data_IF_983088501822
#
_entry.id   IF_983088501822
#
_cell.length_a   1.000
_cell.length_b   1.000
_cell.length_c   1.000
_cell.angle_alpha   90.00
_cell.angle_beta   90.00
_cell.angle_gamma   90.00
#
_symmetry.space_group_name_H-M   'P 1'
#
loop_
_entity.id
_entity.type
_entity.pdbx_description
1 polymer ?
#
# COMPACT_ATOMS: atom_id res chain seq x y z
N UNK A 1 -0.72 17.28 -10.95
CA UNK A 1 -1.25 16.02 -11.99
C UNK A 1 -2.92 16.18 -10.86
N UNK A 2 -3.72 16.11 -12.17
CA UNK A 2 -5.02 15.98 -11.27
C UNK A 2 -5.91 15.03 -10.42
N UNK A 3 -6.04 15.29 -9.29
CA UNK A 3 -6.87 13.67 -8.89
C UNK A 3 -7.37 12.49 -9.91
N UNK A 4 -8.10 12.91 -11.18
CA UNK A 4 -8.47 12.15 -11.80
C UNK A 4 -7.61 11.26 -11.98
N UNK A 5 -6.72 11.36 -12.26
CA UNK A 5 -5.28 11.16 -12.92
C UNK A 5 -4.86 9.67 -12.06
N UNK A 6 -4.39 10.25 -10.56
CA UNK A 6 -3.88 9.31 -9.66
C UNK A 6 -5.26 7.94 -9.01
N UNK A 7 -6.40 8.82 -9.20
CA UNK A 7 -8.11 8.23 -8.84
C UNK A 7 -7.94 6.53 -10.67
N UNK A 8 -7.88 7.10 -11.74
CA UNK A 8 -7.41 5.82 -12.78
C UNK A 8 -6.32 5.01 -12.74
N UNK A 9 -5.31 5.49 -12.37
CA UNK A 9 -3.97 4.59 -11.98
C UNK A 9 -3.91 3.45 -10.94
N UNK A 10 -4.54 4.14 -9.79
CA UNK A 10 -4.85 3.05 -8.51
C UNK A 10 -5.79 2.16 -8.96
N UNK A 11 -7.04 2.80 -9.61
CA UNK A 11 -8.14 1.87 -9.94
C UNK A 11 -7.60 0.66 -10.81
N UNK A 12 -6.82 0.91 -11.63
CA UNK A 12 -6.27 0.24 -13.00
C UNK A 12 -5.21 -0.92 -11.92
N UNK A 13 -4.30 -0.29 -11.07
CA UNK A 13 -3.41 -1.15 -10.18
C UNK A 13 -4.32 -2.53 -9.55
N UNK A 14 -5.71 -1.85 -8.61
CA UNK A 14 -6.18 -2.63 -7.82
C UNK A 14 -6.78 -3.37 -8.75
N UNK A 15 -7.60 -3.31 -9.64
CA UNK A 15 -8.10 -4.33 -10.75
C UNK A 15 -7.15 -5.12 -10.99
N UNK A 16 -5.61 -5.21 -11.33
CA UNK A 16 -4.39 -6.00 -11.68
C UNK A 16 -4.91 -7.26 -10.66
N UNK A 17 -4.59 -6.57 -9.34
CA UNK A 17 -4.50 -7.50 -8.22
C UNK A 17 -5.66 -8.17 -7.40
N UNK A 18 -7.16 -7.83 -8.08
CA UNK A 18 -8.05 -8.34 -7.43
C UNK A 18 -8.19 -9.72 -7.54
N UNK A 19 -7.60 -10.34 -8.92
CA UNK A 19 -7.85 -11.82 -8.78
C UNK A 19 -6.97 -12.83 -8.29
N UNK A 20 -5.62 -11.70 -7.04
CA UNK A 20 -4.97 -12.50 -6.27
C UNK A 20 -5.54 -13.55 -5.14
N UNK A 21 -5.20 -14.26 -4.81
CA UNK A 21 -5.68 -14.90 -3.40
C UNK A 21 -5.71 -14.43 -1.77
N UNK A 22 -7.16 -13.57 -1.61
CA UNK A 22 -6.99 -12.92 -1.01
C UNK A 22 -6.19 -11.96 -0.04
N UNK A 23 -6.48 -10.84 -1.55
CA UNK A 23 -5.50 -9.71 -2.00
C UNK A 23 -6.09 -8.66 -0.41
N UNK A 24 -4.76 -8.20 0.62
CA UNK A 24 -5.38 -7.04 1.38
C UNK A 24 -4.11 -5.77 1.62
N UNK A 25 -5.05 -4.67 2.04
CA UNK A 25 -3.68 -3.40 1.98
C UNK A 25 -2.84 -4.01 2.99
N UNK A 26 -1.64 -2.84 3.01
CA UNK A 26 -0.77 -3.20 4.34
C UNK A 26 -0.43 -1.90 4.34
N UNK A 27 -0.76 -0.63 5.41
CA UNK A 27 -0.06 0.61 5.53
C UNK A 27 1.01 0.31 6.45
N UNK A 28 2.40 1.35 6.09
CA UNK A 28 3.15 1.19 6.72
C UNK A 28 4.11 2.43 6.74
N UNK A 29 5.24 2.64 7.28
CA UNK A 29 6.04 3.33 7.39
C UNK A 29 7.79 3.57 7.25
N UNK A 30 8.21 3.70 6.64
CA UNK A 30 10.13 3.58 6.57
C UNK A 30 10.68 5.70 7.01
N UNK A 31 11.66 5.33 8.37
CA UNK A 31 11.70 6.78 8.66
C UNK A 31 10.35 8.04 8.44
N UNK A 32 10.19 8.52 7.70
CA UNK A 32 9.33 10.11 7.36
C UNK A 32 8.30 10.04 6.19
N UNK A 33 8.80 8.69 5.36
CA UNK A 33 7.71 8.28 4.62
C UNK A 33 6.77 6.95 4.32
N UNK A 34 5.86 7.05 4.11
CA UNK A 34 4.28 6.27 3.78
C UNK A 34 4.80 5.35 2.94
N UNK A 35 4.02 4.13 2.86
CA UNK A 35 3.79 2.89 2.15
C UNK A 35 2.69 2.45 2.40
N UNK A 36 1.91 2.03 1.24
CA UNK A 36 1.05 1.41 1.49
C UNK A 36 1.26 -0.09 0.53
N UNK A 37 1.29 -1.22 0.99
CA UNK A 37 1.24 -2.58 0.22
C UNK A 37 -0.05 -3.10 -0.56
N UNK A 38 0.05 -3.85 -1.77
CA UNK A 38 -1.13 -4.58 -1.82
C UNK A 38 -0.49 -6.22 -2.01
N UNK A 39 -1.06 -7.17 -0.92
CA UNK A 39 -0.05 -8.17 -0.02
C UNK A 39 -1.34 -9.19 -0.29
N UNK A 40 -1.22 -10.62 0.02
CA UNK A 40 -1.78 -12.06 -0.27
C UNK A 40 -1.34 -12.99 0.56
N UNK A 41 -2.25 -13.93 0.57
CA UNK A 41 -1.51 -15.08 1.36
C UNK A 41 -1.36 -14.70 3.18
N UNK A 42 -0.99 -15.23 3.56
CA UNK A 42 -1.35 -15.00 5.40
C UNK A 42 -0.82 -14.31 5.69
N UNK A 43 -0.47 -14.08 6.85
CA UNK A 43 0.54 -12.54 7.19
C UNK A 43 2.07 -13.32 7.70
N UNK A 44 2.06 -14.29 7.81
CA UNK A 44 3.19 -14.78 8.26
C UNK A 44 4.13 -15.44 6.73
N UNK A 45 3.29 -15.68 5.55
CA UNK A 45 4.04 -16.16 4.25
C UNK A 45 3.48 -15.03 3.49
N UNK A 46 3.31 -13.75 3.82
CA UNK A 46 2.58 -12.49 2.84
C UNK A 46 3.41 -12.21 1.82
N UNK A 47 2.96 -12.61 0.55
CA UNK A 47 3.28 -11.90 -0.63
C UNK A 47 3.02 -10.56 -0.91
N UNK A 48 4.37 -10.24 -1.28
CA UNK A 48 3.71 -8.93 -1.77
C UNK A 48 3.98 -8.61 -3.19
N UNK A 49 2.73 -7.49 -3.82
CA UNK A 49 2.13 -7.85 -5.11
C UNK A 49 2.65 -6.47 -5.36
N UNK A 50 2.19 -5.21 -4.63
CA UNK A 50 2.59 -3.28 -5.48
C UNK A 50 3.08 -3.37 -3.79
N UNK A 51 3.98 -2.27 -4.11
CA UNK A 51 4.22 -1.50 -3.40
C UNK A 51 3.76 0.09 -3.86
N UNK A 52 3.21 0.86 -3.01
CA UNK A 52 3.00 2.25 -3.17
C UNK A 52 3.38 3.26 -2.48
N UNK A 53 4.58 3.64 -2.76
CA UNK A 53 5.53 4.82 -1.80
C UNK A 53 5.04 6.48 -2.00
N UNK A 54 4.65 7.11 -0.44
CA UNK A 54 4.00 7.78 -0.65
C UNK A 54 5.09 9.45 -0.06
N UNK A 55 5.24 10.16 -0.67
CA UNK A 55 6.20 11.32 -0.50
C UNK A 55 4.83 12.06 0.03
N UNK A 56 4.84 13.48 1.29
CA UNK A 56 4.30 13.75 1.89
C UNK A 56 4.76 15.87 1.19
N UNK A 57 3.92 16.80 1.91
CA UNK A 57 4.00 17.95 1.25
C UNK A 57 4.21 18.70 -0.27
N UNK A 58 3.24 17.70 -0.88
CA UNK A 58 3.67 17.37 -2.67
C UNK A 58 2.09 17.41 -2.84
N UNK A 59 1.80 18.33 -4.33
CA UNK A 59 0.76 17.77 -4.94
C UNK A 59 0.63 16.56 -5.20
N UNK A 60 -0.88 16.25 -5.90
CA UNK A 60 -1.29 15.29 -5.62
C UNK A 60 -0.22 15.13 -7.49
N UNK A 61 0.57 13.90 -7.47
CA UNK A 61 0.86 13.22 -8.50
C UNK A 61 1.51 11.61 -8.42
N UNK A 62 1.77 11.38 -9.71
CA UNK A 62 1.67 9.59 -9.68
C UNK A 62 3.52 9.88 -10.39
N UNK A 63 4.35 9.66 -9.47
CA UNK A 63 5.64 10.08 -10.60
C UNK A 63 6.32 8.64 -11.10
N UNK A 64 6.10 7.20 -10.66
CA UNK A 64 6.65 6.19 -11.57
C UNK A 64 5.93 4.98 -11.65
N UNK A 65 5.41 4.27 -12.18
CA UNK A 65 5.17 2.70 -12.25
C UNK A 65 6.86 2.40 -12.81
N UNK A 66 7.53 1.93 -12.17
CA UNK A 66 8.68 1.03 -12.82
C UNK A 66 8.94 0.36 -12.12
N UNK A 67 8.98 -0.90 -12.88
CA UNK A 67 9.34 -2.12 -13.01
C UNK A 67 11.00 -2.14 -12.50
N UNK A 68 11.37 -1.92 -11.37
CA UNK A 68 12.74 -1.58 -11.34
C UNK A 68 13.19 -2.90 -11.28
N UNK A 69 14.16 -2.97 -12.09
CA UNK A 69 15.22 -4.34 -12.95
C UNK A 69 15.78 -4.85 -12.24
N UNK A 70 15.71 -5.59 -10.98
CA UNK A 70 17.17 -5.43 -10.01
C UNK A 70 16.20 -6.68 -9.26
N UNK A 71 15.18 -8.05 -9.80
CA UNK A 71 15.06 -9.01 -8.82
C UNK A 71 14.52 -10.47 -10.06
N UNK A 72 15.59 -11.15 -9.37
CA UNK A 72 15.42 -12.51 -9.53
C UNK A 72 14.07 -13.09 -9.63
N UNK A 73 13.47 -13.21 -9.88
CA UNK A 73 12.06 -14.30 -9.03
C UNK A 73 11.12 -13.45 -8.73
N UNK A 74 10.15 -12.24 -9.42
CA UNK A 74 8.74 -12.10 -8.86
C UNK A 74 9.10 -10.45 -9.17
N UNK A 75 8.46 -9.98 -10.24
CA UNK A 75 7.85 -9.05 -10.90
C UNK A 75 7.18 -8.05 -9.29
N UNK A 76 7.96 -7.23 -8.53
CA UNK A 76 7.07 -6.29 -7.79
C UNK A 76 6.67 -4.93 -8.57
N UNK A 77 5.60 -4.54 -8.69
CA UNK A 77 5.06 -3.35 -9.02
C UNK A 77 5.82 -2.55 -7.69
N UNK A 78 6.18 -1.71 -8.23
CA UNK A 78 6.55 -0.09 -7.55
C UNK A 78 6.07 1.31 -7.83
N UNK A 79 5.71 1.60 -6.98
CA UNK A 79 4.72 3.57 -7.73
C UNK A 79 5.22 4.31 -6.77
N UNK A 80 5.28 5.26 -7.06
CA UNK A 80 5.70 6.40 -6.19
C UNK A 80 4.59 7.78 -6.33
N UNK A 81 3.91 7.81 -5.23
CA UNK A 81 3.04 9.05 -5.29
C UNK A 81 3.43 10.26 -4.53
N UNK A 82 2.55 11.54 -4.67
CA UNK A 82 2.57 12.68 -3.76
C UNK A 82 1.68 12.95 -3.19
N UNK A 83 1.46 12.66 -2.24
CA UNK A 83 0.34 13.21 -1.28
C UNK A 83 0.51 14.32 -0.17
N UNK A 84 -1.05 15.91 -0.45
CA UNK A 84 -0.23 16.92 0.00
C UNK A 84 -0.31 16.33 1.72
N UNK A 85 -1.05 15.70 2.33
CA UNK A 85 -1.04 15.54 4.11
C UNK A 85 -1.60 13.88 4.13
N UNK A 86 -1.06 13.50 5.24
CA UNK A 86 -1.24 12.20 6.02
C UNK A 86 -2.73 11.35 6.10
N UNK A 87 -3.65 12.79 6.11
CA UNK A 87 -4.75 12.38 5.80
C UNK A 87 -5.49 11.70 5.10
N UNK A 88 -4.85 12.12 3.55
CA UNK A 88 -5.30 11.14 2.07
C UNK A 88 -4.09 9.59 1.94
N UNK A 89 -3.45 9.32 2.92
CA UNK A 89 -2.68 8.14 3.22
C UNK A 89 -3.77 7.52 3.94
N UNK A 90 -4.45 7.66 4.87
CA UNK A 90 -5.64 6.38 5.43
C UNK A 90 -6.83 6.34 4.61
N UNK A 91 -7.06 7.86 3.74
CA UNK A 91 -8.52 7.91 3.11
C UNK A 91 -8.20 6.41 1.43
N UNK A 92 -6.69 6.76 1.53
CA UNK A 92 -6.18 5.58 0.14
C UNK A 92 -6.09 4.34 0.58
N UNK A 93 -5.81 3.95 2.36
CA UNK A 93 -5.65 2.95 2.67
C UNK A 93 -7.38 2.16 2.93
N UNK A 94 -7.92 2.99 2.80
CA UNK A 94 -9.71 2.56 2.99
C UNK A 94 -10.41 2.50 1.89
N UNK A 95 -10.19 3.37 0.64
CA UNK A 95 -10.10 3.22 -0.78
C UNK A 95 -9.84 1.61 -1.33
N UNK A 96 -8.09 1.67 -0.84
CA UNK A 96 -7.82 0.13 -1.40
C UNK A 96 -8.49 -1.34 -0.80
N UNK A 97 -8.93 -1.28 0.60
CA UNK A 97 -9.92 -2.09 1.26
C UNK A 97 -10.77 -2.51 0.25
N UNK A 98 -11.54 -1.26 0.23
CA UNK A 98 -13.03 -1.22 -0.31
C UNK A 98 -13.03 -2.11 -1.81
N UNK A 99 -11.87 -1.87 -2.43
CA UNK A 99 -11.73 -2.14 -3.76
C UNK A 99 -11.18 -3.43 -3.80
N UNK A 100 -10.77 -4.17 -3.12
CA UNK A 100 -9.84 -5.27 -2.72
C UNK A 100 -10.93 -5.87 -2.54
N UNK A 101 -12.33 -5.78 -1.93
CA UNK A 101 -12.88 -6.16 -0.96
C UNK A 101 -12.28 -7.16 0.21
N UNK A 102 -10.95 -6.54 0.76
CA UNK A 102 -10.91 -7.00 1.88
C UNK A 102 -11.63 -6.51 3.03
N UNK A 103 -12.25 -7.34 3.85
CA UNK A 103 -13.15 -6.52 5.27
C UNK A 103 -12.36 -5.85 6.26
N UNK A 104 -10.69 -5.82 5.80
CA UNK A 104 -9.90 -4.94 6.86
C UNK A 104 -8.46 -4.21 6.57
N UNK A 105 -7.63 -3.89 6.57
CA UNK A 105 -6.39 -3.60 6.36
C UNK A 105 -5.85 -3.90 7.24
N UNK A 106 -4.20 -3.98 7.03
CA UNK A 106 -3.46 -4.51 7.98
C UNK A 106 -2.31 -3.02 8.00
N UNK A 107 -2.08 -2.67 9.36
CA UNK A 107 -0.94 -1.73 9.93
C UNK A 107 0.24 -2.28 9.96
N UNK A 108 1.29 -2.12 9.59
CA UNK A 108 2.50 -2.28 9.60
C UNK A 108 2.74 -2.14 10.82
N UNK A 109 3.36 -3.48 11.78
CA UNK A 109 3.63 -3.30 13.24
C UNK A 109 5.09 -2.55 13.10
N UNK A 110 4.74 -1.34 13.55
CA UNK A 110 6.28 -0.51 13.59
C UNK A 110 6.70 -0.27 15.12
N UNK A 111 7.97 -0.46 15.34
CA UNK A 111 8.47 -0.35 17.27
C UNK A 111 8.52 1.01 16.99
N UNK A 112 8.66 1.94 18.05
CA UNK A 112 8.54 3.09 18.55
C UNK A 112 9.91 3.88 17.90
N UNK A 113 10.77 2.94 16.87
CA UNK A 113 11.85 3.67 16.34
C UNK A 113 11.64 3.53 14.58
N UNK A 114 10.41 3.02 14.44
CA UNK A 114 10.27 2.73 13.23
C UNK A 114 10.73 1.71 12.15
N UNK A 115 10.79 0.96 12.76
CA UNK A 115 12.19 -0.39 12.45
C UNK A 115 11.02 -2.18 12.71
N UNK A 116 11.24 -2.89 11.84
CA UNK A 116 10.98 -3.54 11.04
C UNK A 116 10.95 -5.12 11.70
N UNK A 117 10.40 -5.27 13.02
CA UNK A 117 10.96 -6.02 13.69
C UNK A 117 9.94 -6.61 14.91
N UNK A 118 8.90 -7.66 14.36
CA UNK A 118 7.78 -8.06 15.57
C UNK A 118 6.47 -7.56 15.27
N UNK A 119 5.24 -8.05 16.17
CA UNK A 119 3.78 -7.86 16.31
C UNK A 119 2.73 -8.07 15.10
N UNK A 120 3.12 -8.52 13.68
CA UNK A 120 2.06 -9.11 12.99
C UNK A 120 0.54 -9.10 13.33
N UNK A 121 0.57 -10.30 14.70
CA UNK A 121 -0.25 -11.00 15.03
C UNK A 121 -1.29 -9.64 15.34
N UNK A 122 -0.54 -8.73 16.36
CA UNK A 122 -1.78 -7.35 16.97
C UNK A 122 -1.56 -6.00 15.97
N UNK A 123 -0.81 -6.44 14.56
CA UNK A 123 -1.27 -5.10 13.56
C UNK A 123 -2.03 -5.57 12.58
N UNK A 124 -3.16 -6.01 12.77
CA UNK A 124 -4.51 -6.41 12.28
C UNK A 124 -5.16 -5.01 12.13
N UNK A 125 -5.62 -4.06 11.69
CA UNK A 125 -6.76 -2.96 11.57
C UNK A 125 -8.06 -2.83 11.29
N UNK A 126 -8.86 -3.88 12.22
CA UNK A 126 -10.30 -3.98 11.75
C UNK A 126 -10.89 -2.76 11.37
N UNK A 127 -11.14 -1.81 10.70
CA UNK A 127 -11.94 -0.89 10.40
C UNK A 127 -13.13 -1.50 10.17
N UNK A 128 -14.19 -1.08 10.89
CA UNK A 128 -15.67 -1.70 10.93
C UNK A 128 -16.15 -0.57 10.70
N UNK A 129 -16.91 -0.20 9.60
CA UNK A 129 -17.78 0.77 8.60
C UNK A 129 -19.11 0.58 8.92
#
# INVERSE_FOLDING_TARGET
MDMARLVLGLRMLLARNQNAQSPYPVLGAIGGDFFLEISSGTLRDRRILTTIYVTMGREFALASLQPDGWHEEGIRDEIHIGLPDASHVIALAGLMEKSLGAGSFILHPLTCRGDFLDGWDDAVAIVTV
#
